data_IF_151429987179
#
_entry.id   IF_151429987179
#
_cell.length_a   1.000
_cell.length_b   1.000
_cell.length_c   1.000
_cell.angle_alpha   90.00
_cell.angle_beta   90.00
_cell.angle_gamma   90.00
#
_symmetry.space_group_name_H-M   'P 1'
#
loop_
_entity.id
_entity.type
_entity.pdbx_description
1 polymer ?
#
# COMPACT_ATOMS: atom_id res chain seq x y z
N UNK A 1 -10.19 7.08 0.01
CA UNK A 1 -10.60 5.47 -0.60
C UNK A 1 -11.16 4.86 -0.18
N UNK A 2 -12.74 4.82 -0.54
CA UNK A 2 -13.37 3.86 0.33
C UNK A 2 -13.45 2.06 -0.46
N UNK A 3 -13.22 1.17 0.26
CA UNK A 3 -13.14 -0.17 -0.33
C UNK A 3 -14.86 -0.33 -0.66
N UNK A 4 -14.50 -1.23 -1.93
CA UNK A 4 -15.87 -1.44 -2.73
C UNK A 4 -16.87 -2.23 -1.80
N UNK A 5 -16.38 -3.39 -1.07
CA UNK A 5 -17.45 -4.32 -0.47
C UNK A 5 -16.29 -4.05 1.31
N UNK A 6 -17.03 -4.19 2.24
CA UNK A 6 -17.17 -4.22 3.76
C UNK A 6 -15.60 -4.52 3.73
N UNK A 7 -14.70 -4.60 4.78
CA UNK A 7 -13.94 -5.37 5.40
C UNK A 7 -14.01 -6.44 6.45
N UNK A 8 -13.58 -7.84 6.28
CA UNK A 8 -14.01 -9.40 6.66
C UNK A 8 -12.91 -8.95 7.81
N UNK A 9 -13.06 -8.60 9.73
CA UNK A 9 -12.20 -8.76 10.38
C UNK A 9 -11.71 -9.97 10.65
N UNK A 10 -10.54 -10.36 11.06
CA UNK A 10 -10.34 -11.56 11.79
C UNK A 10 -8.70 -11.90 12.97
N UNK A 11 -8.15 -12.73 13.10
CA UNK A 11 -7.27 -13.25 13.73
C UNK A 11 -6.37 -13.72 13.23
N UNK A 12 -4.91 -12.93 12.27
CA UNK A 12 -3.64 -13.58 11.85
C UNK A 12 -3.17 -15.04 12.61
N UNK A 13 -3.33 -16.08 11.92
CA UNK A 13 -2.86 -17.11 12.44
C UNK A 13 -1.03 -17.38 11.56
N UNK A 14 -1.16 -17.07 10.63
CA UNK A 14 0.58 -16.32 9.80
C UNK A 14 0.48 -16.50 8.72
N UNK A 15 1.48 -15.54 8.56
CA UNK A 15 2.09 -15.54 6.70
C UNK A 15 3.12 -16.57 6.34
N UNK A 16 3.56 -16.53 5.27
CA UNK A 16 4.24 -18.31 4.61
C UNK A 16 4.42 -17.79 3.30
N UNK A 17 5.20 -17.91 2.73
CA UNK A 17 5.43 -18.13 1.24
C UNK A 17 5.57 -16.62 0.56
N UNK A 18 5.95 -15.81 1.60
CA UNK A 18 5.34 -13.99 1.03
C UNK A 18 4.12 -14.01 0.33
N UNK A 19 3.42 -14.33 0.26
CA UNK A 19 2.26 -14.13 -0.57
C UNK A 19 0.72 -15.20 -0.23
N UNK A 20 0.70 -15.61 1.19
CA UNK A 20 0.18 -16.13 1.75
C UNK A 20 -0.60 -16.27 3.23
N UNK A 21 -1.52 -15.82 3.30
CA UNK A 21 -1.86 -16.05 4.78
C UNK A 21 -2.96 -16.53 5.08
N UNK A 22 -3.05 -17.26 6.33
CA UNK A 22 -3.84 -17.94 6.96
C UNK A 22 -4.86 -16.89 8.19
N UNK A 23 -6.24 -16.71 8.11
CA UNK A 23 -6.94 -15.96 9.25
C UNK A 23 -8.05 -16.65 9.58
N UNK A 24 -8.43 -16.77 11.00
CA UNK A 24 -9.97 -16.61 11.45
C UNK A 24 -10.17 -15.69 11.50
N UNK A 25 -11.99 -15.84 10.51
CA UNK A 25 -12.43 -14.80 10.67
C UNK A 25 -13.25 -14.25 12.15
N UNK A 26 -14.12 -13.47 11.91
CA UNK A 26 -14.88 -13.32 13.46
C UNK A 26 -16.24 -14.42 13.38
N UNK A 27 -16.66 -14.59 12.42
CA UNK A 27 -17.39 -15.80 12.08
C UNK A 27 -17.14 -17.30 12.47
N UNK A 28 -16.00 -17.66 12.73
CA UNK A 28 -15.58 -18.56 13.04
C UNK A 28 -14.76 -18.96 12.08
N UNK A 29 -14.84 -18.60 10.41
CA UNK A 29 -14.08 -19.86 9.21
C UNK A 29 -12.67 -19.10 9.17
N UNK A 30 -11.79 -20.39 8.84
CA UNK A 30 -10.38 -20.52 8.74
C UNK A 30 -10.35 -20.36 7.27
N UNK A 31 -9.41 -19.07 6.65
CA UNK A 31 -9.44 -18.66 5.35
C UNK A 31 -8.04 -18.06 5.00
N UNK A 32 -7.74 -19.13 3.38
CA UNK A 32 -5.97 -18.36 3.26
C UNK A 32 -6.25 -16.90 2.15
N UNK A 33 -6.22 -16.19 2.67
CA UNK A 33 -5.61 -14.85 2.17
C UNK A 33 -4.56 -14.66 1.57
N UNK A 34 -4.56 -13.79 -0.08
CA UNK A 34 -3.88 -13.38 -0.66
C UNK A 34 -2.76 -11.96 0.46
N UNK A 35 -1.33 -12.44 0.65
CA UNK A 35 -0.30 -11.13 1.13
C UNK A 35 0.00 -10.12 -0.17
N UNK A 36 -0.50 -9.38 -0.65
CA UNK A 36 -0.63 -8.49 -1.79
C UNK A 36 0.60 -7.53 -1.20
N UNK A 37 1.87 -7.89 -0.19
CA UNK A 37 3.03 -7.12 0.01
C UNK A 37 4.01 -8.52 -0.25
N UNK A 38 5.00 -7.91 -0.90
CA UNK A 38 6.30 -9.27 -0.92
C UNK A 38 7.25 -8.55 0.09
N UNK A 39 7.51 -7.42 0.77
CA UNK A 39 8.22 -7.13 1.66
C UNK A 39 8.28 -7.57 3.15
N UNK A 40 9.28 -7.62 3.97
CA UNK A 40 9.54 -7.88 5.01
C UNK A 40 8.72 -8.09 5.95
N UNK A 41 7.67 -6.97 6.06
CA UNK A 41 6.50 -6.25 6.63
C UNK A 41 6.71 -6.42 8.30
N UNK A 42 7.94 -6.15 8.73
CA UNK A 42 8.66 -5.77 10.17
C UNK A 42 7.99 -5.92 11.01
N UNK A 43 7.14 -6.35 12.29
CA UNK A 43 6.44 -5.59 13.08
C UNK A 43 4.56 -5.98 12.90
N UNK A 44 4.40 -6.33 11.04
CA UNK A 44 3.32 -6.38 10.84
C UNK A 44 3.11 -7.76 10.51
N UNK A 45 3.30 -8.74 10.79
CA UNK A 45 3.46 -10.35 10.89
C UNK A 45 3.10 -11.26 12.13
N UNK A 46 2.77 -10.61 12.78
CA UNK A 46 2.95 -11.47 14.47
C UNK A 46 1.35 -12.53 14.61
N UNK A 47 1.05 -13.41 14.83
CA UNK A 47 0.55 -14.20 15.16
C UNK A 47 -0.76 -13.79 16.28
N UNK A 48 -2.04 -13.83 16.29
CA UNK A 48 -2.75 -13.29 16.97
C UNK A 48 -3.50 -11.56 16.86
N UNK A 49 -2.66 -10.96 15.67
CA UNK A 49 -2.92 -9.65 14.98
C UNK A 49 -4.37 -9.57 14.90
N UNK A 50 -5.25 -8.61 15.13
CA UNK A 50 -5.99 -8.37 14.18
C UNK A 50 -6.22 -7.86 12.48
N UNK A 51 -7.07 -8.19 11.97
CA UNK A 51 -6.73 -8.33 10.61
C UNK A 51 -7.83 -7.89 9.42
N UNK A 52 -7.72 -6.97 8.73
CA UNK A 52 -9.01 -7.30 8.09
C UNK A 52 -8.50 -7.62 6.87
N UNK A 53 -9.59 -8.55 5.82
CA UNK A 53 -9.53 -8.91 4.29
C UNK A 53 -10.85 -8.34 3.55
N UNK A 54 -10.41 -8.23 2.31
CA UNK A 54 -11.00 -7.73 1.15
C UNK A 54 -11.42 -8.97 0.60
N UNK A 55 -12.65 -8.97 0.05
CA UNK A 55 -13.46 -10.47 -0.75
C UNK A 55 -12.93 -9.73 -2.05
N UNK A 56 -12.73 -11.00 -2.82
CA UNK A 56 -11.90 -10.89 -4.52
C UNK A 56 -13.24 -10.77 -5.33
N UNK A 57 -13.17 -9.42 -5.88
CA UNK A 57 -13.80 -9.08 -6.89
C UNK A 57 -14.11 -9.94 -8.14
N UNK A 58 -13.70 -10.52 -8.41
CA UNK A 58 -13.38 -11.73 -9.40
C UNK A 58 -13.55 -13.19 -9.02
N UNK A 59 -14.83 -13.44 -9.19
CA UNK A 59 -15.08 -15.35 -8.77
C UNK A 59 -13.96 -16.30 -9.44
N UNK A 60 -13.21 -16.02 -10.17
CA UNK A 60 -12.34 -16.80 -10.73
C UNK A 60 -10.85 -17.43 -10.08
N UNK A 61 -10.61 -16.26 -8.73
CA UNK A 61 -9.27 -16.00 -8.08
C UNK A 61 -9.42 -17.34 -7.34
N UNK A 62 -8.30 -17.98 -7.46
CA UNK A 62 -7.61 -18.69 -6.37
C UNK A 62 -8.34 -18.76 -4.59
N UNK A 63 -7.61 -17.61 -4.58
CA UNK A 63 -8.05 -16.99 -3.11
C UNK A 63 -9.17 -15.95 -3.48
N UNK A 64 -10.04 -16.28 -2.29
CA UNK A 64 -11.18 -15.00 -2.43
C UNK A 64 -10.93 -14.15 -1.67
N UNK A 65 -9.48 -14.17 -0.70
CA UNK A 65 -9.78 -12.81 0.14
C UNK A 65 -8.08 -12.64 -0.49
N UNK A 66 -8.44 -10.81 -0.14
CA UNK A 66 -6.80 -10.22 0.19
C UNK A 66 -6.60 -9.43 1.08
N UNK A 67 -5.55 -9.80 2.04
CA UNK A 67 -5.30 -9.28 3.38
C UNK A 67 -4.68 -7.64 2.85
N UNK A 68 -5.63 -6.26 3.61
CA UNK A 68 -5.46 -5.49 3.20
C UNK A 68 -5.08 -4.57 4.83
N UNK A 69 -5.58 -4.87 5.92
CA UNK A 69 -5.05 -3.48 7.08
C UNK A 69 -4.72 -4.85 8.36
N UNK A 70 -3.69 -4.11 8.66
CA UNK A 70 -3.49 -4.90 10.43
C UNK A 70 -3.56 -3.86 11.55
N UNK A 71 -3.53 -4.60 12.75
CA UNK A 71 -3.60 -3.50 13.72
C UNK A 71 -2.20 -3.77 14.20
N UNK A 72 -1.34 -2.76 14.62
CA UNK A 72 -0.15 -3.01 15.15
C UNK A 72 -0.60 -1.90 16.36
N UNK A 73 0.49 -1.90 17.25
CA UNK A 73 0.24 -0.85 18.54
C UNK A 73 -0.52 0.27 18.45
N UNK A 74 -1.95 -0.46 18.45
CA UNK A 74 -2.76 0.75 18.68
C UNK A 74 -3.70 1.24 17.34
N UNK A 75 -2.48 0.78 16.78
CA UNK A 75 -3.04 1.45 15.17
C UNK A 75 -3.61 0.60 14.08
N UNK A 76 -4.21 1.08 13.09
CA UNK A 76 -4.02 0.55 11.99
C UNK A 76 -3.58 0.53 10.77
N UNK A 77 -3.08 -0.34 10.04
CA UNK A 77 -2.03 0.05 9.10
C UNK A 77 -2.33 -0.89 8.03
N UNK A 78 -2.38 -0.02 6.87
CA UNK A 78 -2.37 -0.80 5.48
C UNK A 78 -1.40 -1.32 5.07
N UNK A 79 -1.32 -2.35 4.78
CA UNK A 79 -0.26 -3.36 4.16
C UNK A 79 -0.31 -3.38 2.95
N UNK A 80 -1.39 -3.58 2.43
CA UNK A 80 -1.45 -3.64 0.75
C UNK A 80 -0.39 -2.65 -0.20
N UNK A 81 0.30 -3.03 -0.56
CA UNK A 81 1.35 -1.67 -1.23
C UNK A 81 0.98 -1.45 -2.43
N UNK A 82 -0.25 -2.07 -3.38
CA UNK A 82 -0.85 -1.50 -4.55
C UNK A 82 -1.81 -0.56 -4.49
N UNK A 83 -2.25 0.24 -2.63
CA UNK A 83 -2.95 0.73 -2.35
C UNK A 83 -2.27 2.61 -2.42
N UNK A 84 -1.25 2.58 -1.98
CA UNK A 84 -0.45 3.89 -1.79
C UNK A 84 -0.84 4.82 -3.62
N UNK A 85 -0.65 4.65 -4.22
CA UNK A 85 -0.70 5.28 -5.64
C UNK A 85 -2.13 5.76 -6.19
N UNK A 86 -3.14 5.13 -5.82
CA UNK A 86 -4.97 5.61 -5.94
C UNK A 86 -5.00 6.44 -4.81
N UNK A 87 -4.07 5.94 -3.63
CA UNK A 87 -4.76 7.18 -2.30
C UNK A 87 -3.67 8.66 -2.28
N UNK A 88 -2.42 8.30 -2.91
CA UNK A 88 -2.02 9.50 -3.20
C UNK A 88 -2.43 10.35 -4.03
N UNK A 89 -2.93 9.83 -5.26
CA UNK A 89 -3.73 10.34 -6.52
C UNK A 89 -5.29 11.06 -6.10
N UNK A 90 -5.87 10.15 -5.50
CA UNK A 90 -6.80 11.08 -4.48
C UNK A 90 -6.71 12.29 -3.60
N UNK A 91 -5.64 12.42 -2.28
CA UNK A 91 -5.20 12.90 -1.72
C UNK A 91 -4.63 14.41 -2.55
N UNK A 92 -4.23 14.08 -3.76
CA UNK A 92 -3.81 15.56 -4.26
C UNK A 92 -5.41 16.34 -5.07
N UNK A 93 -5.73 15.18 -5.55
CA UNK A 93 -6.71 15.56 -6.58
C UNK A 93 -8.27 16.58 -5.82
N UNK A 94 -7.75 16.03 -4.10
CA UNK A 94 -8.86 16.79 -3.41
C UNK A 94 -8.10 17.93 -2.39
N UNK A 95 -6.75 17.95 -3.69
CA UNK A 95 -6.15 19.21 -2.48
C UNK A 95 -5.26 18.92 -1.19
N UNK A 96 -5.31 17.99 -0.70
CA UNK A 96 -5.22 17.15 0.98
C UNK A 96 -3.29 17.29 0.77
N UNK A 97 -2.98 17.39 -0.11
CA UNK A 97 -1.34 17.83 -0.33
C UNK A 97 -0.65 19.12 -0.66
N UNK A 98 -0.29 19.55 0.34
CA UNK A 98 0.39 20.94 0.40
C UNK A 98 1.26 21.06 -0.95
N UNK A 99 0.97 21.70 -1.93
CA UNK A 99 2.63 22.22 -2.83
C UNK A 99 2.20 21.13 -4.29
N UNK A 100 1.15 20.54 -4.11
CA UNK A 100 0.39 19.59 -5.62
C UNK A 100 -0.58 19.87 -5.86
N UNK A 101 -1.42 20.94 -5.57
CA UNK A 101 -2.93 21.61 -5.93
C UNK A 101 -2.84 22.34 -7.38
N UNK A 102 -3.90 22.21 -7.66
CA UNK A 102 -4.43 23.11 -8.95
C UNK A 102 -3.88 22.97 -10.14
N UNK A 103 -3.16 21.51 -10.18
CA UNK A 103 -2.44 21.31 -11.53
C UNK A 103 -3.28 20.52 -12.22
N UNK A 104 -3.47 21.43 -13.54
CA UNK A 104 -4.77 20.84 -14.46
C UNK A 104 -4.79 19.43 -14.98
N UNK A 105 -3.91 18.92 -14.98
CA UNK A 105 -3.52 17.42 -15.37
C UNK A 105 -2.74 16.61 -14.54
N UNK A 106 -3.32 15.41 -14.30
CA UNK A 106 -2.51 14.19 -13.69
C UNK A 106 -2.50 13.18 -14.63
N UNK A 107 -1.25 12.56 -14.32
CA UNK A 107 -1.01 11.25 -15.08
C UNK A 107 -0.63 10.06 -14.46
N UNK A 108 -0.64 8.73 -14.08
CA UNK A 108 0.29 7.72 -14.01
C UNK A 108 1.46 7.17 -14.48
N UNK A 109 1.78 6.10 -13.88
CA UNK A 109 3.06 5.54 -14.18
C UNK A 109 3.72 6.01 -15.81
N UNK A 110 4.05 7.13 -15.60
CA UNK A 110 5.09 7.83 -16.86
C UNK A 110 6.23 7.64 -17.29
N UNK A 111 6.54 7.04 -18.23
CA UNK A 111 8.14 6.92 -18.38
C UNK A 111 9.02 8.09 -18.28
N UNK A 112 9.94 7.89 -17.81
CA UNK A 112 10.98 8.91 -17.17
C UNK A 112 12.98 8.19 -17.40
N UNK A 113 13.54 8.98 -17.68
CA UNK A 113 14.93 8.54 -17.52
C UNK A 113 15.23 7.92 -18.44
N UNK A 114 15.88 6.72 -18.17
CA UNK A 114 16.54 5.61 -18.65
C UNK A 114 15.82 4.35 -18.70
N UNK A 115 15.55 4.22 -17.36
CA UNK A 115 14.69 2.67 -17.56
C UNK A 115 13.94 2.73 -16.25
N UNK A 116 12.80 3.97 -15.75
CA UNK A 116 11.70 3.75 -15.02
C UNK A 116 10.77 4.89 -15.09
N UNK A 117 9.92 4.75 -14.49
CA UNK A 117 8.14 5.19 -14.29
C UNK A 117 8.04 5.75 -12.84
N UNK A 118 7.50 7.00 -13.48
CA UNK A 118 7.15 7.78 -12.02
C UNK A 118 5.98 7.84 -11.37
N UNK A 119 5.50 7.66 -10.80
CA UNK A 119 4.38 6.98 -9.83
C UNK A 119 2.68 8.07 -10.42
N UNK A 120 3.57 9.43 -10.79
CA UNK A 120 2.42 9.91 -11.00
C UNK A 120 3.35 11.69 -11.51
N UNK A 121 3.00 12.16 -12.48
CA UNK A 121 3.30 13.54 -12.90
C UNK A 121 1.96 14.21 -12.92
N UNK A 122 2.17 15.56 -12.38
CA UNK A 122 1.71 16.72 -12.65
C UNK A 122 1.82 17.64 -13.79
N UNK A 123 1.11 18.09 -14.42
CA UNK A 123 1.08 18.96 -15.44
C UNK A 123 0.31 20.32 -15.15
N UNK A 124 0.80 21.56 -16.22
CA UNK A 124 0.08 22.44 -15.91
C UNK A 124 0.66 22.93 -17.08
N UNK A 125 -0.29 24.27 -17.89
CA UNK A 125 0.35 25.15 -19.17
C UNK A 125 1.17 26.54 -18.31
N UNK A 126 0.67 26.86 -17.42
CA UNK A 126 1.54 27.93 -16.34
C UNK A 126 2.40 27.61 -15.42
N UNK A 127 2.83 26.04 -15.66
CA UNK A 127 4.43 26.28 -14.36
C UNK A 127 5.30 24.83 -15.05
N UNK A 128 6.33 24.78 -14.56
CA UNK A 128 6.76 23.30 -14.34
C UNK A 128 5.67 22.12 -14.00
N UNK A 129 6.22 20.90 -14.78
CA UNK A 129 5.84 19.50 -14.55
C UNK A 129 6.28 19.20 -12.82
N UNK A 130 5.33 18.47 -12.48
CA UNK A 130 5.93 18.03 -11.01
C UNK A 130 6.22 16.26 -10.86
N UNK A 131 7.25 15.72 -10.76
CA UNK A 131 7.30 14.15 -10.70
C UNK A 131 7.24 13.86 -9.06
N UNK A 132 6.24 12.71 -9.06
CA UNK A 132 5.94 12.34 -7.93
C UNK A 132 6.18 10.90 -7.38
N UNK A 133 7.04 10.90 -6.80
CA UNK A 133 6.91 9.42 -6.13
C UNK A 133 6.41 8.79 -5.28
N UNK A 134 6.35 7.80 -4.79
CA UNK A 134 4.97 7.49 -4.19
C UNK A 134 5.88 6.47 -3.02
N UNK A 135 6.09 6.45 -1.64
CA UNK A 135 6.78 5.35 -0.98
C UNK A 135 5.30 5.11 0.20
N UNK A 136 5.56 3.82 0.19
CA UNK A 136 4.48 2.47 1.29
C UNK A 136 5.42 2.91 2.56
N UNK A 137 4.90 3.71 3.30
CA UNK A 137 5.77 3.62 4.90
C UNK A 137 4.73 2.79 5.51
N UNK A 138 5.17 1.90 6.42
CA UNK A 138 4.91 1.11 7.26
C UNK A 138 5.57 0.57 8.47
N UNK A 139 6.80 0.84 8.75
CA UNK A 139 8.33 -0.07 8.99
C UNK A 139 7.89 1.57 10.74
N UNK A 140 7.92 1.12 12.10
CA UNK A 140 8.06 1.60 12.65
C UNK A 140 8.89 1.11 14.40
N UNK A 141 10.27 1.76 14.49
CA UNK A 141 10.76 1.55 15.50
C UNK A 141 10.69 2.54 16.56
N UNK A 142 10.61 3.43 16.30
CA UNK A 142 10.04 4.34 17.70
C UNK A 142 8.62 5.25 17.55
N UNK A 143 7.96 5.40 18.68
CA UNK A 143 6.90 5.78 18.24
C UNK A 143 6.72 7.00 18.04
N UNK A 144 5.81 6.92 17.00
CA UNK A 144 5.71 8.48 16.39
C UNK A 144 6.84 8.63 14.97
N UNK A 145 7.31 7.67 15.17
CA UNK A 145 8.62 7.62 13.43
C UNK A 145 8.16 7.02 13.01
N UNK A 146 7.60 7.06 11.27
CA UNK A 146 7.28 6.07 10.21
C UNK A 146 8.24 5.49 9.48
N UNK A 147 9.16 4.73 9.15
CA UNK A 147 10.28 4.51 8.12
C UNK A 147 9.94 4.12 7.02
N UNK A 148 11.21 4.30 6.22
CA UNK A 148 11.05 3.35 4.64
C UNK A 148 12.67 3.33 4.34
N UNK A 149 13.04 2.49 4.25
CA UNK A 149 12.85 1.12 4.12
C UNK A 149 12.46 0.25 4.99
N UNK A 150 11.65 -0.99 5.04
CA UNK A 150 11.96 -1.64 5.72
C UNK A 150 12.97 -3.08 5.88
N UNK A 151 13.49 -2.91 4.79
CA UNK A 151 14.70 -3.82 4.10
C UNK A 151 15.31 -3.18 3.13
N UNK A 152 16.72 -3.56 2.95
CA UNK A 152 17.85 -2.66 1.82
C UNK A 152 16.87 -2.83 0.37
N UNK A 153 16.63 -1.67 -0.02
CA UNK A 153 15.97 -1.75 -1.58
C UNK A 153 17.21 -0.95 -2.63
N UNK A 154 17.84 -1.82 -3.76
CA UNK A 154 18.60 -1.37 -4.12
C UNK A 154 17.49 -0.64 -5.50
N UNK A 155 16.25 -1.29 -5.92
CA UNK A 155 15.48 -0.52 -6.75
C UNK A 155 14.96 1.23 -6.36
N UNK A 156 15.16 1.17 -4.98
CA UNK A 156 14.57 2.22 -4.01
C UNK A 156 15.39 3.53 -4.34
N UNK A 157 17.05 2.97 -4.17
CA UNK A 157 18.02 4.04 -4.63
C UNK A 157 18.00 4.22 -6.22
N UNK A 158 18.21 3.49 -7.13
CA UNK A 158 17.88 3.90 -8.55
C UNK A 158 16.82 4.48 -8.43
N UNK A 159 15.53 4.81 -7.97
CA UNK A 159 14.61 5.26 -8.23
C UNK A 159 15.14 7.01 -7.92
N UNK A 160 15.50 7.35 -6.83
CA UNK A 160 16.13 8.69 -6.08
C UNK A 160 17.38 9.12 -7.09
N UNK A 161 18.06 8.41 -7.86
CA UNK A 161 19.54 8.34 -8.71
C UNK A 161 18.63 8.86 -9.65
N UNK A 162 17.44 8.74 -9.75
CA UNK A 162 17.05 9.21 -11.43
C UNK A 162 15.58 10.26 -11.79
N UNK A 163 15.22 11.18 -9.92
CA UNK A 163 14.39 11.67 -9.98
C UNK A 163 15.20 13.09 -9.88
#
# INVERSE_FOLDING_TARGET
>A
MRFEAPLLRGTLIRRYKRFLTDVTLEDGRAVTAHCPNPGAMLGLTAPGSTVWLSPASNPARKLKFTWELIEADGTIVGINTGRPNALAEEAILAGRVPGLEGYARLRREVKYGRNSRIDILLEDDDRPPCYVEVKNVHFVREAGVAEFPDSVTARGAKHLDEL
#
